data_IF_865089775841
#
_entry.id   IF_865089775841
#
_cell.length_a   1.000
_cell.length_b   1.000
_cell.length_c   1.000
_cell.angle_alpha   90.00
_cell.angle_beta   90.00
_cell.angle_gamma   90.00
#
_symmetry.space_group_name_H-M   'P 1'
#
loop_
_entity.id
_entity.type
_entity.pdbx_description
1 polymer ?
#
# COMPACT_ATOMS: atom_id res chain seq x y z
N UNK A 1 34.38 42.89 11.97
CA UNK A 1 34.47 40.99 12.23
C UNK A 1 32.83 40.72 12.16
N UNK A 2 33.09 39.88 11.29
CA UNK A 2 31.97 39.39 10.53
C UNK A 2 30.95 38.40 11.18
N UNK A 3 29.85 39.27 11.68
CA UNK A 3 28.75 38.13 12.61
C UNK A 3 27.38 38.07 11.20
N UNK A 4 27.41 37.20 10.74
CA UNK A 4 26.57 36.69 10.03
C UNK A 4 26.75 35.34 9.14
N UNK A 5 24.95 34.54 9.21
CA UNK A 5 25.11 32.92 9.18
C UNK A 5 24.96 32.29 10.72
N UNK A 6 23.97 32.34 11.24
CA UNK A 6 23.46 31.16 11.91
C UNK A 6 21.84 31.14 11.50
N UNK A 7 21.19 32.05 10.71
CA UNK A 7 19.76 31.84 10.30
C UNK A 7 19.63 30.90 9.06
N UNK A 8 20.55 30.48 8.06
CA UNK A 8 20.51 29.82 6.97
C UNK A 8 20.45 28.11 7.11
N UNK A 9 20.90 27.84 8.25
CA UNK A 9 20.88 26.31 8.37
C UNK A 9 19.54 25.82 8.78
N UNK A 10 18.92 26.85 9.68
CA UNK A 10 17.60 26.41 9.98
C UNK A 10 16.65 26.22 8.65
N UNK A 11 16.58 26.80 8.52
CA UNK A 11 14.95 26.76 7.08
C UNK A 11 15.52 26.34 6.36
N UNK A 12 16.73 25.28 6.00
CA UNK A 12 17.03 24.06 5.39
C UNK A 12 16.40 22.62 5.74
N UNK A 13 16.13 22.32 7.14
CA UNK A 13 15.41 21.11 8.42
C UNK A 13 14.31 21.92 8.11
N UNK A 14 13.59 22.14 7.46
CA UNK A 14 12.00 22.62 7.47
C UNK A 14 11.60 21.59 5.69
N UNK A 15 12.24 21.68 5.39
CA UNK A 15 11.68 21.26 4.13
C UNK A 15 11.87 19.29 3.25
N UNK A 16 11.91 18.73 4.70
CA UNK A 16 11.97 17.75 4.45
C UNK A 16 11.36 16.37 5.15
N UNK A 17 10.65 17.48 6.55
CA UNK A 17 9.53 16.99 7.52
C UNK A 17 8.29 16.49 7.11
N UNK A 18 8.40 16.32 5.95
CA UNK A 18 6.77 16.04 5.49
C UNK A 18 6.49 14.23 4.05
N UNK A 19 7.52 13.84 3.79
CA UNK A 19 7.17 12.65 3.27
C UNK A 19 7.85 11.25 4.26
N UNK A 20 5.76 11.75 4.42
CA UNK A 20 5.40 9.95 5.41
C UNK A 20 5.76 8.78 4.24
N UNK A 21 6.82 8.40 4.50
CA UNK A 21 7.30 7.00 3.30
C UNK A 21 6.19 5.81 3.76
N UNK A 22 5.02 6.01 3.08
CA UNK A 22 3.86 5.09 2.67
C UNK A 22 4.75 3.48 3.18
N UNK A 23 3.95 2.76 4.28
CA UNK A 23 5.15 1.89 4.36
C UNK A 23 4.05 0.91 3.04
N UNK A 24 5.13 -0.14 2.48
CA UNK A 24 4.73 -1.33 1.17
C UNK A 24 4.73 -2.49 2.59
N UNK A 25 3.42 -3.33 1.58
CA UNK A 25 3.19 -4.73 1.86
C UNK A 25 4.84 -5.29 1.66
N UNK A 26 5.20 -6.52 2.60
CA UNK A 26 6.19 -6.47 2.67
C UNK A 26 6.45 -8.14 1.34
N UNK A 27 7.61 -7.65 1.04
CA UNK A 27 8.23 -8.60 -0.39
C UNK A 27 7.62 -7.79 -1.59
N UNK A 28 6.41 -6.73 -1.61
CA UNK A 28 6.37 -6.26 -2.90
C UNK A 28 6.37 -4.44 -2.34
N UNK A 29 7.40 -4.24 -2.90
CA UNK A 29 8.17 -2.55 -2.51
C UNK A 29 7.11 -1.80 -3.09
N UNK A 30 6.47 -2.26 -4.37
CA UNK A 30 5.63 -0.93 -4.99
C UNK A 30 4.09 -1.25 -4.91
N UNK A 31 3.42 -2.08 -3.81
CA UNK A 31 2.18 -2.27 -3.24
C UNK A 31 2.42 -1.57 -1.96
N UNK A 32 1.46 -0.25 -1.76
CA UNK A 32 1.56 0.25 -0.49
C UNK A 32 0.30 -0.35 0.46
N UNK A 33 0.81 -0.53 1.66
CA UNK A 33 0.54 -1.00 3.06
C UNK A 33 -0.71 -0.07 3.13
N UNK A 34 -2.05 -0.67 3.71
CA UNK A 34 -3.44 0.48 4.17
C UNK A 34 -2.99 1.06 5.14
N UNK A 35 -3.01 2.10 5.70
CA UNK A 35 -2.98 3.05 6.47
C UNK A 35 -3.34 2.74 8.13
N UNK A 36 -4.23 1.86 7.88
CA UNK A 36 -4.86 1.36 9.07
C UNK A 36 -4.67 -0.24 8.91
N UNK A 37 -3.76 -1.04 8.07
CA UNK A 37 -3.07 -2.00 8.33
C UNK A 37 -2.68 -2.79 9.81
N UNK A 38 -3.07 -3.76 10.13
CA UNK A 38 -2.81 -4.51 11.57
C UNK A 38 -2.94 -5.42 11.33
N UNK A 39 -1.93 -6.67 12.39
CA UNK A 39 -1.78 -8.29 12.01
C UNK A 39 -1.34 -8.76 10.74
N UNK A 40 -0.01 -8.02 10.60
CA UNK A 40 0.72 -8.38 9.20
C UNK A 40 1.28 -9.49 9.15
N UNK A 41 0.95 -10.45 8.76
CA UNK A 41 1.43 -12.04 8.37
C UNK A 41 2.03 -12.40 7.16
N UNK A 42 3.58 -13.16 6.76
CA UNK A 42 3.49 -13.60 5.97
C UNK A 42 3.08 -15.18 5.78
N UNK A 43 2.16 -16.08 4.94
CA UNK A 43 1.52 -17.09 4.79
C UNK A 43 1.59 -17.98 3.15
N UNK A 44 2.66 -18.79 3.55
CA UNK A 44 3.62 -19.20 1.95
C UNK A 44 3.94 -18.24 0.97
N UNK A 45 3.42 -17.87 0.26
CA UNK A 45 4.11 -16.92 -1.12
C UNK A 45 3.14 -15.68 -1.19
N UNK A 46 2.02 -15.59 0.23
CA UNK A 46 0.99 -14.19 0.22
C UNK A 46 1.27 -13.44 1.61
N UNK A 47 0.99 -12.25 1.18
CA UNK A 47 0.84 -11.64 3.00
C UNK A 47 -0.32 -11.55 2.59
N UNK A 48 -1.03 -11.41 4.17
CA UNK A 48 -1.94 -11.03 4.49
C UNK A 48 -1.98 -10.06 5.90
N UNK A 49 -2.72 -9.33 6.04
CA UNK A 49 -3.03 -8.17 6.60
C UNK A 49 -5.00 -8.07 7.09
N UNK A 50 -5.36 -7.30 7.93
CA UNK A 50 -6.27 -6.64 8.58
C UNK A 50 -6.56 -5.60 8.71
N UNK A 51 -7.30 -4.74 8.07
CA UNK A 51 -7.57 -3.69 8.36
C UNK A 51 -9.10 -3.15 9.22
N UNK A 52 -8.68 -2.44 9.88
CA UNK A 52 -10.01 -2.47 10.83
C UNK A 52 -10.99 -1.09 10.60
N UNK A 53 -12.33 -1.54 11.34
CA UNK A 53 -13.17 -0.54 10.79
C UNK A 53 -13.47 0.42 9.19
N UNK A 54 -13.12 -0.57 8.07
CA UNK A 54 -13.66 -0.53 6.68
C UNK A 54 -13.99 -1.29 6.24
N UNK A 55 -14.90 -0.99 5.10
CA UNK A 55 -15.63 -2.02 4.27
C UNK A 55 -14.62 -2.64 3.54
N UNK A 56 -15.27 -3.74 2.69
CA UNK A 56 -14.20 -4.44 1.58
C UNK A 56 -14.37 -3.60 0.10
N UNK A 57 -15.26 -2.54 0.05
CA UNK A 57 -15.23 -2.01 -1.21
C UNK A 57 -14.42 -0.34 -0.73
N UNK A 58 -14.46 -0.41 0.30
CA UNK A 58 -14.05 1.26 0.66
C UNK A 58 -12.28 0.48 0.28
N UNK A 59 -11.90 -0.91 1.14
CA UNK A 59 -10.29 -0.53 0.62
C UNK A 59 -10.58 -1.33 -0.67
N UNK A 60 -10.86 -1.70 -1.50
CA UNK A 60 -10.58 -2.20 -2.89
C UNK A 60 -10.49 -0.72 -3.61
N UNK A 61 -11.39 0.16 -3.20
CA UNK A 61 -11.62 1.56 -3.94
C UNK A 61 -10.04 2.20 -3.38
N UNK A 62 -9.61 1.95 -2.09
CA UNK A 62 -8.22 2.49 -2.12
C UNK A 62 -6.99 1.82 -2.88
N UNK A 63 -7.13 0.62 -2.99
CA UNK A 63 -5.98 -0.45 -3.48
C UNK A 63 -6.35 0.02 -5.56
N UNK A 64 -7.28 0.56 -5.66
CA UNK A 64 -7.62 0.58 -7.24
C UNK A 64 -6.98 2.06 -7.44
N UNK A 65 -7.57 3.03 -6.23
CA UNK A 65 -6.41 4.54 -7.16
C UNK A 65 -5.16 4.27 -6.48
N UNK A 66 -4.61 3.79 -5.53
CA UNK A 66 -3.03 3.60 -4.82
C UNK A 66 -2.19 2.89 -5.76
N UNK A 67 -2.76 1.64 -6.49
CA UNK A 67 -2.00 0.69 -7.74
C UNK A 67 -2.11 1.69 -8.91
N UNK A 68 -3.39 2.43 -9.22
CA UNK A 68 -3.47 3.33 -10.19
C UNK A 68 -2.36 4.28 -10.48
N UNK A 69 -1.86 5.17 -9.70
CA UNK A 69 -1.08 6.38 -9.44
C UNK A 69 0.04 5.41 -9.71
N UNK A 70 0.27 4.08 -9.71
CA UNK A 70 1.76 3.61 -9.67
C UNK A 70 2.22 2.49 -10.91
N UNK A 71 1.14 2.97 -12.35
CA UNK A 71 0.79 1.93 -13.13
C UNK A 71 0.66 0.51 -12.77
N UNK A 72 -0.04 -0.06 -12.20
CA UNK A 72 -0.73 -1.03 -12.05
C UNK A 72 -1.99 -0.77 -12.80
N UNK A 73 -2.21 -2.31 -13.70
CA UNK A 73 -3.60 -2.03 -14.47
C UNK A 73 -4.71 -2.84 -13.97
N UNK A 74 -5.44 -3.15 -13.78
CA UNK A 74 -6.28 -3.95 -13.53
C UNK A 74 -7.05 -4.79 -14.12
N UNK A 75 -6.69 -6.09 -14.39
CA UNK A 75 -6.81 -6.98 -15.95
C UNK A 75 -7.89 -8.28 -15.55
N UNK A 76 -7.72 -8.31 -14.57
CA UNK A 76 -9.06 -8.82 -14.06
C UNK A 76 -9.98 -9.14 -12.75
N UNK A 77 -11.47 -9.43 -12.70
CA UNK A 77 -11.63 -9.46 -10.98
C UNK A 77 -12.69 -10.33 -11.04
N UNK A 78 -12.82 -11.23 -9.56
CA UNK A 78 -14.05 -11.94 -9.58
C UNK A 78 -14.29 -11.96 -8.25
N UNK A 79 -15.29 -11.34 -8.08
CA UNK A 79 -16.08 -11.24 -6.36
C UNK A 79 -14.98 -10.12 -5.48
N UNK A 80 -14.32 -10.57 -4.79
CA UNK A 80 -13.09 -10.15 -3.74
C UNK A 80 -11.81 -10.12 -4.26
N UNK A 81 -11.59 -10.85 -5.30
CA UNK A 81 -10.24 -10.99 -6.41
C UNK A 81 -9.92 -10.50 -7.15
N UNK A 82 -9.17 -9.34 -7.13
CA UNK A 82 -8.21 -8.44 -8.07
C UNK A 82 -7.03 -8.90 -8.94
N UNK A 83 -6.97 -9.25 -10.21
CA UNK A 83 -5.43 -9.52 -10.61
C UNK A 83 -5.17 -7.90 -11.37
N UNK A 84 -3.89 -7.45 -10.59
CA UNK A 84 -3.37 -6.45 -10.95
C UNK A 84 -1.87 -6.77 -11.77
N UNK A 85 -1.53 -5.97 -13.18
CA UNK A 85 -0.23 -6.09 -13.91
C UNK A 85 0.39 -5.44 -13.87
N UNK A 86 1.15 -5.30 -13.76
CA UNK A 86 2.85 -4.41 -14.01
C UNK A 86 4.18 -4.65 -14.82
N UNK A 87 4.49 -4.43 -15.77
CA UNK A 87 5.79 -4.85 -16.56
C UNK A 87 5.43 -6.12 -16.18
N UNK A 88 5.06 -7.16 -16.56
CA UNK A 88 4.81 -8.48 -16.94
C UNK A 88 4.39 -9.23 -15.68
N UNK A 89 4.24 -8.62 -14.40
CA UNK A 89 4.11 -8.77 -12.99
C UNK A 89 2.82 -8.95 -12.74
N UNK A 90 2.48 -9.71 -12.65
CA UNK A 90 1.29 -10.30 -11.71
C UNK A 90 1.12 -10.22 -10.42
N UNK A 91 -0.05 -9.68 -9.68
CA UNK A 91 -0.41 -10.02 -8.43
C UNK A 91 -1.69 -10.08 -8.52
N UNK A 92 -2.08 -10.85 -7.16
CA UNK A 92 -3.44 -11.33 -6.85
C UNK A 92 -3.96 -10.19 -5.41
N UNK A 93 -4.74 -9.76 -5.63
CA UNK A 93 -5.14 -9.09 -4.12
C UNK A 93 -6.61 -9.58 -3.94
N UNK A 94 -6.68 -9.78 -2.85
CA UNK A 94 -8.19 -10.76 -2.22
C UNK A 94 -8.74 -9.95 -1.07
N UNK A 95 -9.81 -8.88 -1.15
CA UNK A 95 -10.44 -8.08 -0.05
C UNK A 95 -11.35 -8.92 0.33
N UNK A 96 -11.33 -9.80 1.74
CA UNK A 96 -12.73 -10.49 2.11
C UNK A 96 -13.17 -9.54 3.75
N UNK A 97 -14.41 -9.22 3.43
CA UNK A 97 -15.60 -8.17 4.65
C UNK A 97 -15.53 -9.37 5.66
N UNK A 98 -15.27 -9.02 6.88
CA UNK A 98 -15.04 -9.85 8.21
C UNK A 98 -15.88 -8.99 8.87
N UNK A 99 -16.96 -9.47 10.57
CA UNK A 99 -17.13 -8.40 11.22
C UNK A 99 -16.36 -7.96 12.13
N UNK A 100 -16.60 -6.36 11.13
CA UNK A 100 -15.85 -5.41 11.79
C UNK A 100 -14.44 -5.03 11.43
N UNK A 101 -13.95 -6.03 10.49
CA UNK A 101 -12.44 -6.53 10.10
C UNK A 101 -12.74 -6.58 8.79
N UNK A 102 -11.69 -6.12 7.86
CA UNK A 102 -11.64 -6.59 6.39
C UNK A 102 -10.33 -7.45 6.44
N UNK A 103 -9.88 -8.23 5.99
CA UNK A 103 -8.89 -9.11 5.66
C UNK A 103 -8.31 -8.85 4.13
N UNK A 104 -6.92 -8.29 3.98
CA UNK A 104 -6.34 -7.92 2.53
C UNK A 104 -5.61 -9.38 2.11
N UNK A 105 -5.32 -9.83 1.14
CA UNK A 105 -4.49 -10.81 0.51
C UNK A 105 -3.84 -10.24 -0.61
N UNK A 106 -1.76 -10.11 -0.46
CA UNK A 106 -1.54 -9.88 -1.78
C UNK A 106 -0.52 -11.25 -1.82
N UNK A 107 -1.05 -11.55 -3.09
CA UNK A 107 -0.16 -12.91 -3.59
C UNK A 107 0.23 -12.64 -5.16
N UNK A 108 1.63 -13.35 -5.51
CA UNK A 108 1.63 -13.66 -7.01
C UNK A 108 0.37 -14.35 -7.86
N UNK A 109 0.45 -13.97 -8.93
CA UNK A 109 -0.56 -14.51 -10.18
C UNK A 109 0.04 -15.07 -10.44
N UNK A 110 -0.58 -16.96 -10.17
CA UNK A 110 -0.09 -18.06 -11.31
C UNK A 110 -1.03 -18.29 -11.80
N UNK A 111 -0.63 -18.66 -13.10
CA UNK A 111 -1.71 -18.82 -14.65
C UNK A 111 -2.40 -20.19 -14.52
#
# INVERSE_FOLDING_TARGET
MRVGIPLMFIFMMILFSGCRQQQTVPGYEDIPLHPKASQIQSVDDRVEFVVLSLSADEIADYYAHELEKRQWIQVDRWGSAFVYEKRGRKILLVVTDGKNRTKVSVSPFHH
#
